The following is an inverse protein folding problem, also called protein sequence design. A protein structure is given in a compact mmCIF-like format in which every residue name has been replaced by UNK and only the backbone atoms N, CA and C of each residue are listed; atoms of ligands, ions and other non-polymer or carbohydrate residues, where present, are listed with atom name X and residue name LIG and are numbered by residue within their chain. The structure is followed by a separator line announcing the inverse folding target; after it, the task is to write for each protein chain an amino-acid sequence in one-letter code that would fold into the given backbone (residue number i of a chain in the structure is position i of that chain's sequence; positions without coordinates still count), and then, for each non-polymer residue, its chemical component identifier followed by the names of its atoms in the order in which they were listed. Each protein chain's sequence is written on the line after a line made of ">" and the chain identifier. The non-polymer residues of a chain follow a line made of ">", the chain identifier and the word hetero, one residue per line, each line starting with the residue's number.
data_IF_110597429073
#
_entry.id   IF_110597429073
#
_cell.length_a   1.000
_cell.length_b   1.000
_cell.length_c   1.000
_cell.angle_alpha   90.00
_cell.angle_beta   90.00
_cell.angle_gamma   90.00
#
_symmetry.space_group_name_H-M   'P 1'
#
loop_
_entity.id
_entity.type
_entity.pdbx_description
1 polymer ?
#
# COMPACT_ATOMS: atom_id res chain seq x y z
N UNK A 1 -61.35 36.35 -14.88
CA UNK A 1 -61.57 35.95 -13.86
C UNK A 1 -60.01 35.26 -13.83
N UNK A 2 -59.00 34.97 -12.55
CA UNK A 2 -58.32 34.37 -12.10
C UNK A 2 -57.94 33.00 -12.30
N UNK A 3 -56.73 32.51 -12.67
CA UNK A 3 -56.41 31.07 -12.21
C UNK A 3 -54.89 31.39 -12.09
N UNK A 4 -53.71 31.42 -10.95
CA UNK A 4 -53.57 30.36 -9.85
C UNK A 4 -52.21 29.87 -10.55
N UNK A 5 -51.46 30.52 -9.74
CA UNK A 5 -50.07 29.99 -10.14
C UNK A 5 -49.81 27.79 -9.89
N UNK A 6 -48.93 27.62 -10.46
CA UNK A 6 -47.50 26.84 -9.69
C UNK A 6 -46.06 26.60 -9.98
N UNK A 7 -45.44 27.09 -9.15
CA UNK A 7 -43.78 26.99 -9.39
C UNK A 7 -43.67 25.53 -8.75
N UNK A 8 -43.26 24.89 -9.91
CA UNK A 8 -42.51 23.56 -9.85
C UNK A 8 -41.10 23.55 -9.15
N UNK A 9 -40.63 23.76 -7.80
CA UNK A 9 -39.94 23.76 -7.22
C UNK A 9 -38.82 22.14 -7.46
N UNK A 10 -38.40 21.87 -8.58
CA UNK A 10 -37.53 20.69 -8.59
C UNK A 10 -36.35 20.88 -7.93
N UNK A 11 -35.78 20.35 -6.69
CA UNK A 11 -34.63 20.40 -5.89
C UNK A 11 -34.08 18.72 -6.06
N UNK A 12 -33.21 18.67 -7.24
CA UNK A 12 -32.19 17.93 -7.42
C UNK A 12 -31.23 17.79 -6.10
N UNK A 13 -31.66 16.72 -5.77
CA UNK A 13 -30.40 16.33 -4.46
C UNK A 13 -29.18 15.82 -5.47
N UNK A 14 -28.30 16.65 -5.67
CA UNK A 14 -27.03 16.03 -6.08
C UNK A 14 -26.32 15.31 -4.91
N UNK A 15 -26.65 13.49 -5.11
CA UNK A 15 -26.01 13.19 -4.13
C UNK A 15 -24.08 13.32 -4.43
N UNK A 16 -23.73 14.12 -4.08
CA UNK A 16 -22.39 14.21 -4.10
C UNK A 16 -21.67 12.75 -3.63
N UNK A 17 -21.07 12.03 -4.23
CA UNK A 17 -20.23 11.08 -3.95
C UNK A 17 -18.93 11.64 -3.08
N UNK A 18 -19.04 11.94 -2.17
CA UNK A 18 -17.67 12.37 -1.62
C UNK A 18 -17.03 10.83 -1.41
N UNK A 19 -16.18 10.58 -2.41
CA UNK A 19 -15.27 9.32 -1.63
C UNK A 19 -14.29 10.16 -0.82
N UNK A 20 -14.38 9.83 0.10
CA UNK A 20 -13.38 10.02 1.60
C UNK A 20 -12.37 9.58 1.05
N UNK A 21 -11.11 9.79 0.49
CA UNK A 21 -10.10 9.13 0.55
C UNK A 21 -9.31 8.84 1.70
N UNK A 22 -10.36 7.72 2.26
CA UNK A 22 -9.15 7.13 3.52
C UNK A 22 -7.77 6.91 3.15
N UNK A 23 -6.87 7.68 3.47
CA UNK A 23 -5.67 7.24 3.76
C UNK A 23 -5.72 5.96 4.45
N UNK A 24 -5.34 4.63 3.29
CA UNK A 24 -5.39 3.27 4.04
C UNK A 24 -3.99 3.53 4.71
N UNK A 25 -4.24 2.54 5.71
CA UNK A 25 -2.93 2.59 6.60
C UNK A 25 -2.14 1.68 6.36
N UNK A 26 -0.68 2.67 6.07
CA UNK A 26 0.50 0.91 5.61
C UNK A 26 1.05 0.16 6.69
N UNK A 27 1.12 -0.98 6.72
CA UNK A 27 1.10 -2.01 7.64
C UNK A 27 2.42 -2.10 7.65
N UNK A 28 3.08 -2.36 6.43
CA UNK A 28 4.80 -2.12 6.63
C UNK A 28 5.16 -0.84 7.41
N UNK A 29 6.14 -0.93 8.72
CA UNK A 29 7.10 -0.19 9.85
C UNK A 29 8.50 0.18 9.20
N UNK A 30 8.62 -0.77 8.20
CA UNK A 30 10.11 -0.78 7.83
C UNK A 30 10.82 0.69 6.82
N UNK A 31 11.38 1.24 7.74
CA UNK A 31 11.60 2.18 6.66
C UNK A 31 12.71 2.62 5.68
N UNK A 32 13.68 1.88 6.35
CA UNK A 32 14.91 1.44 5.13
C UNK A 32 14.60 1.49 4.24
N UNK A 33 15.57 2.20 3.35
CA UNK A 33 15.61 2.37 1.66
C UNK A 33 16.93 2.80 1.28
N UNK A 34 17.33 1.85 1.21
CA UNK A 34 18.72 1.64 0.19
C UNK A 34 18.87 1.82 -1.24
N UNK A 35 19.53 2.77 -1.62
CA UNK A 35 19.32 3.45 -3.02
C UNK A 35 17.73 4.33 -2.92
N UNK A 36 17.50 4.28 -2.04
CA UNK A 36 16.16 5.09 -2.11
C UNK A 36 15.06 4.24 -2.64
N UNK A 37 14.91 2.81 -2.71
CA UNK A 37 14.02 1.86 -2.59
C UNK A 37 13.18 1.14 -1.35
N UNK A 38 12.17 2.14 -0.98
CA UNK A 38 11.73 1.44 0.21
C UNK A 38 10.72 0.32 -0.12
N UNK A 39 10.02 -0.64 1.24
CA UNK A 39 9.71 -1.42 0.88
C UNK A 39 8.25 -1.17 0.68
N UNK A 40 7.42 -2.22 -0.01
CA UNK A 40 6.43 -1.95 -1.27
C UNK A 40 5.24 -1.87 0.16
N UNK A 41 4.43 -0.93 0.25
CA UNK A 41 3.03 -0.61 1.18
C UNK A 41 2.40 -1.74 1.28
N UNK A 42 2.13 -2.16 2.77
CA UNK A 42 0.68 -3.22 2.47
C UNK A 42 -0.66 -2.56 3.42
N UNK A 43 -1.65 -2.15 2.10
CA UNK A 43 -2.65 -1.69 2.08
C UNK A 43 -3.65 -2.76 2.69
N UNK A 44 -5.05 -2.00 2.76
CA UNK A 44 -6.27 -2.92 2.73
C UNK A 44 -6.64 -2.77 0.98
N UNK A 45 -6.60 -4.26 0.87
CA UNK A 45 -7.41 -4.73 -0.28
C UNK A 45 -8.52 -4.58 -0.45
N UNK A 46 -9.62 -3.84 -0.08
CA UNK A 46 -10.63 -3.62 -0.16
C UNK A 46 -11.94 -5.36 -0.05
N UNK A 47 -11.07 -6.56 0.72
CA UNK A 47 -11.51 -7.40 0.02
C UNK A 47 -11.44 -8.59 1.62
N UNK A 48 -12.46 -8.53 2.58
CA UNK A 48 -12.73 -9.55 3.63
C UNK A 48 -11.56 -10.84 3.63
N UNK A 49 -11.87 -11.75 2.47
CA UNK A 49 -11.19 -12.90 2.47
C UNK A 49 -9.68 -12.78 2.04
N UNK A 50 -8.91 -11.96 1.50
CA UNK A 50 -7.58 -11.44 1.43
C UNK A 50 -7.44 -10.13 1.60
N UNK A 51 -7.53 -9.87 2.82
CA UNK A 51 -7.70 -8.12 3.47
C UNK A 51 -6.16 -7.36 2.98
N UNK A 52 -5.41 -7.87 2.31
CA UNK A 52 -3.96 -7.37 2.81
C UNK A 52 -3.40 -7.56 0.84
N UNK A 53 -3.21 -5.94 0.26
CA UNK A 53 -2.91 -5.83 -0.82
C UNK A 53 -1.44 -5.64 -0.70
N UNK A 54 -0.40 -5.66 -1.30
CA UNK A 54 0.76 -5.56 -2.01
C UNK A 54 1.09 -5.23 -3.38
N UNK A 55 0.69 -3.90 -3.99
CA UNK A 55 1.12 -3.96 -5.33
C UNK A 55 0.65 -4.59 -6.46
N UNK A 56 -1.00 -4.72 -5.70
CA UNK A 56 -2.01 -5.90 -6.20
C UNK A 56 -2.21 -7.29 -6.40
N UNK A 57 -1.19 -7.60 -5.77
CA UNK A 57 -0.74 -8.93 -5.16
C UNK A 57 -1.41 -9.22 -3.64
N UNK A 58 -2.64 -9.95 -3.16
CA UNK A 58 -3.75 -9.80 -2.18
C UNK A 58 -3.39 -11.28 -1.45
N UNK A 59 -3.32 -11.07 -0.33
CA UNK A 59 -2.76 -12.08 1.28
C UNK A 59 -3.92 -12.41 2.05
N UNK A 60 -4.14 -13.65 2.55
CA UNK A 60 -5.04 -13.73 3.87
C UNK A 60 -4.22 -13.45 4.89
N UNK A 61 -2.94 -13.55 4.67
CA UNK A 61 -1.99 -13.66 6.47
C UNK A 61 -0.77 -12.46 6.14
N UNK A 62 -1.32 -11.20 7.31
CA UNK A 62 -0.35 -10.05 6.84
C UNK A 62 0.99 -10.69 7.66
N UNK A 63 1.73 -12.14 7.87
CA UNK A 63 3.11 -11.70 7.42
C UNK A 63 3.16 -12.29 6.17
N UNK A 64 2.53 -13.13 5.98
CA UNK A 64 2.78 -13.17 4.23
C UNK A 64 3.09 -12.00 3.36
N UNK A 65 2.07 -11.41 3.59
CA UNK A 65 2.22 -9.96 2.82
C UNK A 65 3.35 -8.54 3.42
N UNK A 66 3.42 -8.96 4.42
CA UNK A 66 5.10 -8.25 4.87
C UNK A 66 6.25 -8.73 4.60
N UNK A 67 6.22 -9.82 4.21
CA UNK A 67 7.23 -10.82 3.63
C UNK A 67 7.63 -10.67 2.10
N UNK A 68 6.34 -10.62 1.36
CA UNK A 68 6.20 -9.86 0.01
C UNK A 68 6.49 -8.63 -0.23
N UNK A 69 6.48 -7.41 0.41
CA UNK A 69 6.56 -6.47 0.98
C UNK A 69 8.17 -5.91 1.02
N UNK A 70 8.76 -6.76 1.81
CA UNK A 70 10.28 -7.12 1.62
C UNK A 70 10.83 -7.22 0.50
N UNK A 71 10.43 -8.27 0.14
CA UNK A 71 11.01 -8.89 -1.33
C UNK A 71 11.20 -7.98 -2.43
N UNK A 72 10.21 -6.94 -2.36
CA UNK A 72 9.76 -6.01 -3.80
C UNK A 72 11.02 -4.94 -3.30
N UNK A 73 11.26 -5.11 -2.13
CA UNK A 73 12.14 -4.03 -1.83
C UNK A 73 13.33 -4.50 -2.03
N UNK A 74 13.97 -5.48 -1.94
CA UNK A 74 15.13 -6.24 -2.23
C UNK A 74 15.05 -6.34 -4.20
N UNK A 75 14.04 -6.49 -4.28
CA UNK A 75 14.41 -6.62 -5.85
C UNK A 75 14.17 -5.66 -6.49
N UNK A 76 14.05 -4.24 -6.23
CA UNK A 76 14.10 -3.21 -6.84
C UNK A 76 15.57 -2.51 -6.14
N UNK A 77 16.07 -2.75 -5.06
CA UNK A 77 17.13 -1.87 -4.48
C UNK A 77 18.45 -3.30 -5.59
N UNK A 78 18.14 -4.49 -5.60
CA UNK A 78 18.97 -5.04 -6.55
C UNK A 78 19.45 -4.98 -7.85
N UNK A 79 17.93 -4.53 -8.49
CA UNK A 79 17.99 -4.02 -9.89
C UNK A 79 18.77 -2.80 -10.14
N UNK A 80 18.55 -1.62 -8.77
CA UNK A 80 19.61 -0.81 -9.26
C UNK A 80 21.08 -0.90 -8.70
N UNK A 81 21.77 -2.11 -7.73
CA UNK A 81 22.84 -2.21 -7.92
C UNK A 81 23.29 -2.89 -8.96
N UNK A 82 22.83 -4.10 -9.31
CA UNK A 82 23.03 -4.58 -11.12
C UNK A 82 23.02 -3.89 -12.17
N UNK A 83 22.18 -2.65 -12.19
CA UNK A 83 22.30 -1.77 -13.55
C UNK A 83 23.25 -1.17 -13.37
N UNK A 84 24.02 -0.70 -12.24
CA UNK A 84 25.41 0.20 -12.04
C UNK A 84 24.97 2.02 -11.21
N UNK A 85 23.56 1.91 -10.59
CA UNK A 85 23.13 2.96 -10.01
C UNK A 85 23.04 3.42 -9.09
N UNK A 86 23.79 2.47 -8.58
CA UNK A 86 24.17 2.89 -7.00
C UNK A 86 25.86 2.03 -6.30
N UNK A 87 26.15 3.17 -5.89
CA UNK A 87 27.20 2.78 -4.61
C UNK A 87 27.54 1.68 -3.68
N UNK A 88 26.55 0.52 -4.19
CA UNK A 88 26.18 -0.77 -2.86
C UNK A 88 26.17 -1.82 -3.95
N UNK A 89 26.21 -2.92 -3.23
CA UNK A 89 25.90 -4.43 -3.59
C UNK A 89 24.76 -4.80 -3.51
N UNK A 90 24.37 -6.55 -3.90
CA UNK A 90 23.19 -6.68 -4.06
C UNK A 90 23.54 -7.44 -2.61
N UNK A 91 24.42 -7.55 -2.00
CA UNK A 91 24.28 -8.28 -0.94
C UNK A 91 24.27 -7.01 0.69
N UNK A 92 24.53 -5.80 -0.10
CA UNK A 92 23.75 -5.19 0.74
C UNK A 92 22.18 -4.42 1.28
N UNK A 93 21.85 -5.05 0.12
CA UNK A 93 20.19 -5.34 -0.86
C UNK A 93 19.92 -6.70 0.25
N UNK A 94 20.28 -7.41 0.37
CA UNK A 94 19.99 -8.46 1.13
C UNK A 94 19.80 -8.30 2.61
N UNK A 95 21.21 -7.43 3.11
CA UNK A 95 21.48 -6.99 4.61
C UNK A 95 19.84 -6.10 5.29
N UNK A 96 19.67 -5.24 3.90
CA UNK A 96 18.55 -4.63 4.33
C UNK A 96 17.22 -5.59 4.40
N UNK A 97 17.02 -6.61 3.29
CA UNK A 97 15.66 -7.49 3.44
C UNK A 97 16.09 -8.21 5.13
N UNK A 98 16.84 -8.10 5.17
CA UNK A 98 16.69 -9.42 6.45
C UNK A 98 16.48 -8.18 7.91
N UNK A 99 17.10 -6.74 7.62
CA UNK A 99 16.27 -6.28 8.59
C UNK A 99 15.14 -6.03 8.39
N UNK A 100 14.38 -5.87 7.15
CA UNK A 100 13.02 -5.76 6.73
C UNK A 100 12.04 -6.92 7.66
N UNK A 101 12.51 -7.44 7.40
CA UNK A 101 12.24 -9.07 7.75
C UNK A 101 11.72 -8.92 9.38
N UNK A 102 13.05 -8.64 9.73
CA UNK A 102 13.07 -8.70 11.37
C UNK A 102 12.24 -7.69 11.97
N UNK A 103 12.01 -6.24 11.10
CA UNK A 103 11.34 -5.46 11.94
C UNK A 103 10.21 -6.04 12.13
N UNK A 104 9.24 -6.72 10.80
CA UNK A 104 8.18 -7.18 10.49
C UNK A 104 7.62 -8.72 11.53
N UNK A 105 8.75 -9.78 12.34
CA UNK A 105 8.66 -10.84 13.00
C UNK A 105 7.65 -10.26 13.91
N UNK A 106 7.22 -9.62 14.31
CA UNK A 106 6.70 -9.11 15.79
C UNK A 106 4.80 -8.85 15.06
N UNK A 107 4.74 -9.09 13.58
CA UNK A 107 3.77 -8.75 13.22
C UNK A 107 3.12 -9.97 12.64
N UNK A 108 3.96 -10.84 12.11
CA UNK A 108 3.88 -11.86 11.45
C UNK A 108 3.40 -13.23 12.47
N UNK A 109 3.34 -12.68 14.06
CA UNK A 109 2.45 -13.69 15.07
C UNK A 109 1.72 -13.48 15.35
N UNK A 110 0.78 -12.46 15.03
CA UNK A 110 -0.58 -12.34 14.99
C UNK A 110 -1.39 -12.34 14.58
#
# INVERSE_FOLDING_TARGET
>A
MKFSTTFAVLATIAATQARVAMRQANSQTFTGALGGVEATPVLDSGNADRPFDVKGDTFVNIGAALARSCDQQFNGCANLANSGQGDFSTADCQAQKEQCTAANAGAARK
#
